data_IF_037897812505
#
_entry.id   IF_037897812505
#
_cell.length_a   1.000
_cell.length_b   1.000
_cell.length_c   1.000
_cell.angle_alpha   90.00
_cell.angle_beta   90.00
_cell.angle_gamma   90.00
#
_symmetry.space_group_name_H-M   'P 1'
#
loop_
_entity.id
_entity.type
_entity.pdbx_description
1 polymer ?
#
# COMPACT_ATOMS: atom_id res chain seq x y z
N UNK A 1 10.19 25.69 -22.72
CA UNK A 1 9.37 26.77 -21.26
C UNK A 1 10.94 27.57 -21.26
N UNK A 2 10.28 29.00 -20.64
CA UNK A 2 11.47 30.24 -19.63
C UNK A 2 10.54 30.26 -18.36
N UNK A 3 11.80 30.12 -17.61
CA UNK A 3 11.98 30.59 -16.47
C UNK A 3 13.17 31.77 -15.64
N UNK A 4 12.18 32.83 -14.97
CA UNK A 4 13.13 33.77 -13.91
C UNK A 4 14.01 33.52 -13.16
N UNK A 5 15.66 33.82 -13.61
CA UNK A 5 16.39 33.85 -12.54
C UNK A 5 16.67 35.40 -12.17
N UNK A 6 16.82 35.84 -10.80
CA UNK A 6 16.99 37.35 -10.44
C UNK A 6 16.28 38.51 -11.75
N UNK A 7 16.56 39.01 -12.25
CA UNK A 7 16.55 39.93 -13.86
C UNK A 7 15.95 39.39 -14.49
N UNK A 8 16.63 38.04 -14.87
CA UNK A 8 16.78 37.54 -16.20
C UNK A 8 15.81 36.62 -16.81
N UNK A 9 15.64 36.26 -17.78
CA UNK A 9 14.30 34.72 -17.99
C UNK A 9 15.46 34.37 -19.17
N UNK A 10 15.42 33.27 -18.35
CA UNK A 10 16.34 32.30 -19.01
C UNK A 10 15.27 30.77 -19.67
N UNK A 11 16.05 30.06 -20.97
CA UNK A 11 15.32 29.04 -21.15
C UNK A 11 15.39 27.52 -20.45
N UNK A 12 14.08 27.33 -19.87
CA UNK A 12 14.09 26.15 -18.84
C UNK A 12 14.64 24.97 -19.19
N UNK A 13 15.75 24.52 -18.66
CA UNK A 13 16.18 22.71 -18.89
C UNK A 13 15.23 22.06 -18.76
N UNK A 14 15.13 21.11 -19.55
CA UNK A 14 14.07 19.92 -19.70
C UNK A 14 13.93 19.16 -18.84
N UNK A 15 15.11 18.88 -17.60
CA UNK A 15 14.49 17.96 -16.31
C UNK A 15 14.05 19.09 -15.49
N UNK A 16 14.49 20.42 -15.31
CA UNK A 16 13.62 21.15 -14.25
C UNK A 16 11.72 21.60 -14.85
N UNK A 17 11.69 21.60 -16.59
CA UNK A 17 10.70 21.49 -16.69
C UNK A 17 9.29 20.10 -16.85
N UNK A 18 10.13 19.17 -17.12
CA UNK A 18 9.41 17.93 -16.06
C UNK A 18 9.15 17.72 -14.51
N UNK A 19 10.59 18.32 -14.03
CA UNK A 19 9.69 17.96 -12.15
C UNK A 19 8.96 18.95 -12.09
N UNK A 20 8.88 20.55 -12.74
CA UNK A 20 7.40 21.46 -12.46
C UNK A 20 5.82 21.06 -12.90
N UNK A 21 6.42 19.96 -13.40
CA UNK A 21 4.67 19.47 -14.12
C UNK A 21 4.52 18.35 -13.39
N UNK A 22 5.65 17.75 -12.58
CA UNK A 22 5.33 16.82 -11.98
C UNK A 22 4.52 17.00 -10.83
N UNK A 23 5.21 18.19 -10.20
CA UNK A 23 5.07 19.50 -9.00
C UNK A 23 3.39 20.12 -9.32
N UNK A 24 2.72 20.36 -10.31
CA UNK A 24 2.11 20.74 -10.51
C UNK A 24 0.94 19.83 -10.93
N UNK A 25 1.12 19.02 -11.28
CA UNK A 25 0.16 17.67 -12.07
C UNK A 25 0.22 16.30 -10.73
N UNK A 26 0.80 16.07 -9.98
CA UNK A 26 1.47 15.30 -9.48
C UNK A 26 -0.12 13.85 -9.78
N UNK A 27 -0.93 14.09 -9.78
CA UNK A 27 -1.88 13.07 -10.08
C UNK A 27 -1.53 12.61 -11.43
N UNK A 28 -1.36 12.93 -12.33
CA UNK A 28 -1.20 12.69 -13.50
C UNK A 28 0.10 11.51 -13.83
N UNK A 29 0.82 12.14 -13.29
CA UNK A 29 2.37 11.93 -13.35
C UNK A 29 2.78 10.53 -12.23
N UNK A 30 1.86 10.58 -11.53
CA UNK A 30 1.69 9.26 -10.39
C UNK A 30 2.11 7.92 -10.75
N UNK A 31 2.98 6.82 -9.99
CA UNK A 31 2.99 6.13 -10.90
C UNK A 31 2.28 4.47 -10.73
N UNK A 32 1.54 4.90 -10.26
CA UNK A 32 -0.13 4.26 -9.64
C UNK A 32 -1.20 4.46 -11.11
N UNK A 33 -0.85 5.58 -11.79
CA UNK A 33 -1.69 5.62 -12.91
C UNK A 33 -1.48 5.79 -14.26
N UNK A 34 0.08 5.21 -14.48
CA UNK A 34 1.03 4.77 -15.43
C UNK A 34 0.00 3.07 -15.86
N UNK A 35 0.03 3.29 -17.33
CA UNK A 35 -0.46 1.52 -17.83
C UNK A 35 0.95 1.04 -17.80
N UNK A 36 0.25 -0.17 -17.31
CA UNK A 36 1.51 -1.19 -16.65
C UNK A 36 1.78 -2.27 -18.29
N UNK A 37 2.91 -1.63 -18.87
CA UNK A 37 3.28 -2.51 -19.87
C UNK A 37 3.50 -4.27 -19.84
N UNK A 38 2.84 -4.98 -20.81
CA UNK A 38 2.87 -6.28 -20.87
C UNK A 38 1.78 -7.54 -19.56
N UNK A 39 0.84 -6.47 -19.45
CA UNK A 39 -0.14 -6.88 -18.40
C UNK A 39 -1.53 -6.80 -18.64
N UNK A 40 -2.50 -7.50 -18.80
CA UNK A 40 -3.66 -7.44 -19.11
C UNK A 40 -4.79 -7.68 -18.04
N UNK A 41 -5.85 -7.37 -18.68
CA UNK A 41 -6.89 -7.97 -17.80
C UNK A 41 -7.49 -9.09 -17.02
N UNK A 42 -6.55 -10.52 -17.80
CA UNK A 42 -6.67 -11.57 -17.62
C UNK A 42 -5.71 -12.07 -16.79
N UNK A 43 -4.16 -11.22 -16.56
CA UNK A 43 -3.30 -11.36 -15.76
C UNK A 43 -3.77 -10.81 -14.14
N UNK A 44 -4.93 -10.44 -13.62
CA UNK A 44 -5.78 -9.99 -13.08
C UNK A 44 -6.60 -11.49 -12.40
N UNK A 45 -7.02 -10.91 -10.52
CA UNK A 45 -6.96 -11.94 -9.95
C UNK A 45 -8.61 -11.84 -9.97
N UNK A 46 -9.52 -12.20 -10.46
CA UNK A 46 -10.97 -12.13 -10.64
C UNK A 46 -11.39 -12.82 -9.50
N UNK A 47 -11.20 -13.34 -8.25
CA UNK A 47 -11.53 -13.67 -6.88
C UNK A 47 -11.08 -12.74 -5.89
N UNK A 48 -10.10 -12.29 -6.36
CA UNK A 48 -9.69 -11.20 -5.56
C UNK A 48 -10.50 -9.48 -5.77
N UNK A 49 -10.62 -9.64 -6.98
CA UNK A 49 -11.90 -8.37 -7.89
C UNK A 49 -12.73 -8.52 -6.88
N UNK A 50 -13.83 -10.28 -7.63
CA UNK A 50 -14.74 -10.26 -6.64
C UNK A 50 -14.74 -9.88 -5.03
N UNK A 51 -13.75 -10.15 -4.25
CA UNK A 51 -13.57 -10.15 -2.63
C UNK A 51 -13.91 -8.88 -2.19
N UNK A 52 -12.92 -7.69 -2.98
CA UNK A 52 -13.04 -6.44 -2.87
C UNK A 52 -14.31 -5.91 -2.88
N UNK A 53 -15.19 -6.38 -4.20
CA UNK A 53 -16.36 -5.73 -4.27
C UNK A 53 -17.06 -6.12 -3.76
N UNK A 54 -17.29 -7.64 -3.19
CA UNK A 54 -18.03 -8.28 -1.76
C UNK A 54 -17.78 -7.80 -0.28
N UNK A 55 -17.16 -6.99 -0.07
CA UNK A 55 -16.08 -6.31 1.37
C UNK A 55 -17.71 -5.27 1.00
N UNK A 56 -16.76 -4.26 -0.12
CA UNK A 56 -17.45 -3.33 -0.28
C UNK A 56 -18.75 -3.09 0.01
N UNK A 57 -19.69 -3.95 -0.91
CA UNK A 57 -21.17 -4.07 -0.11
C UNK A 57 -21.36 -4.39 1.01
N UNK A 58 -21.05 -5.67 1.58
CA UNK A 58 -20.77 -5.94 2.44
C UNK A 58 -21.03 -4.78 3.83
N UNK A 59 -19.96 -3.88 3.55
CA UNK A 59 -19.46 -2.69 4.25
C UNK A 59 -20.59 -1.29 4.35
N UNK A 60 -21.34 -1.30 3.25
CA UNK A 60 -22.23 -0.34 2.53
C UNK A 60 -21.57 0.96 1.38
N UNK A 61 -19.91 0.44 1.25
CA UNK A 61 -19.19 1.23 0.59
C UNK A 61 -19.76 1.31 -1.18
N UNK A 62 -19.82 0.02 -1.39
CA UNK A 62 -20.75 -0.09 -2.73
C UNK A 62 -22.02 -0.51 -2.70
N UNK A 63 -23.18 -0.30 -3.86
CA UNK A 63 -23.84 -1.02 -4.75
C UNK A 63 -23.96 -2.56 -4.49
N UNK A 64 -25.29 -2.62 -4.17
CA UNK A 64 -25.20 -4.49 -4.37
C UNK A 64 -25.43 -4.42 -5.99
N UNK A 65 -25.67 -3.89 -6.35
CA UNK A 65 -25.10 -3.95 -8.51
C UNK A 65 -24.01 -4.22 -8.69
N UNK A 66 -23.41 -3.71 -7.61
CA UNK A 66 -21.30 -4.34 -8.17
C UNK A 66 -21.35 -5.44 -8.29
N UNK A 67 -22.14 -6.75 -7.50
CA UNK A 67 -21.54 -7.90 -7.93
C UNK A 67 -22.18 -8.55 -8.57
N UNK A 68 -23.37 -7.94 -9.99
CA UNK A 68 -23.47 -8.15 -10.64
C UNK A 68 -22.20 -7.94 -11.80
N UNK A 69 -21.50 -6.87 -11.88
CA UNK A 69 -20.75 -6.33 -13.21
C UNK A 69 -19.90 -7.05 -13.68
N UNK A 70 -19.55 -7.06 -14.28
CA UNK A 70 -18.21 -7.45 -14.82
C UNK A 70 -17.00 -6.88 -14.56
N UNK A 71 -15.95 -7.46 -14.51
CA UNK A 71 -14.63 -7.40 -14.15
C UNK A 71 -14.20 -6.31 -14.63
N UNK A 72 -14.28 -6.22 -15.88
CA UNK A 72 -13.70 -4.64 -16.49
C UNK A 72 -14.11 -3.49 -16.28
N UNK A 73 -15.73 -3.81 -15.83
CA UNK A 73 -16.46 -1.99 -15.34
C UNK A 73 -16.28 -2.23 -14.29
N UNK A 74 -15.97 -3.07 -13.18
CA UNK A 74 -15.50 -2.83 -11.42
C UNK A 74 -14.11 -1.83 -12.20
N UNK A 75 -13.53 -2.88 -12.13
CA UNK A 75 -11.80 -2.09 -12.86
C UNK A 75 -12.09 -0.43 -13.45
N UNK A 76 -12.89 -0.18 -14.76
CA UNK A 76 -13.02 0.93 -14.59
C UNK A 76 -13.71 1.87 -13.61
N UNK A 77 -14.62 1.93 -12.98
CA UNK A 77 -15.02 2.32 -12.14
C UNK A 77 -14.07 2.52 -11.00
N UNK A 78 -12.99 1.82 -10.79
CA UNK A 78 -12.11 2.01 -9.75
C UNK A 78 -10.95 3.13 -10.47
N UNK A 79 -11.33 2.85 -11.40
CA UNK A 79 -9.99 3.63 -12.51
C UNK A 79 -9.05 2.76 -12.53
N UNK A 80 -8.86 1.72 -12.50
CA UNK A 80 -7.79 0.78 -12.99
C UNK A 80 -7.36 0.49 -14.06
N UNK A 81 -8.21 1.00 -14.94
CA UNK A 81 -7.99 0.69 -16.34
C UNK A 81 -7.22 2.03 -17.26
N UNK A 82 -6.47 2.23 -18.32
CA UNK A 82 -6.18 3.08 -18.89
C UNK A 82 -6.51 2.63 -20.63
N UNK A 83 -7.45 2.94 -20.85
CA UNK A 83 -7.64 2.88 -22.44
C UNK A 83 -8.43 1.46 -22.30
N UNK A 84 -8.98 0.56 -21.60
CA UNK A 84 -9.20 -0.92 -21.64
C UNK A 84 -7.82 -1.67 -21.21
N UNK A 85 -6.77 -1.09 -20.99
CA UNK A 85 -5.31 -1.83 -20.04
C UNK A 85 -5.30 -1.34 -18.79
N UNK A 86 -4.74 -2.54 -17.75
CA UNK A 86 -4.28 -2.13 -16.59
C UNK A 86 -3.53 -1.17 -16.11
N UNK A 87 -3.80 -0.33 -15.00
CA UNK A 87 -2.39 0.69 -14.28
C UNK A 87 -1.77 -0.03 -13.85
N UNK A 88 -0.54 0.74 -12.95
CA UNK A 88 0.02 0.56 -11.76
C UNK A 88 -0.47 -0.18 -10.82
N UNK A 89 -1.62 0.76 -10.31
CA UNK A 89 -2.75 0.34 -9.40
C UNK A 89 -3.51 -1.01 -9.56
N UNK A 90 -3.62 -1.26 -10.90
CA UNK A 90 -4.31 -2.38 -10.57
C UNK A 90 -3.62 -4.24 -11.02
N UNK A 91 -2.47 -3.49 -11.43
CA UNK A 91 -1.75 -4.52 -10.88
C UNK A 91 -0.84 -4.90 -9.29
N UNK A 92 -0.85 -3.63 -8.50
CA UNK A 92 -0.22 -3.79 -7.48
C UNK A 92 -1.45 -4.43 -6.30
N UNK A 93 -2.49 -4.43 -6.90
CA UNK A 93 -3.24 -4.73 -5.75
C UNK A 93 -4.43 -5.85 -6.44
N UNK A 94 -4.01 -6.84 -7.43
CA UNK A 94 -4.93 -7.71 -8.25
C UNK A 94 -3.77 -8.28 -9.39
N UNK A 95 -3.10 -8.51 -9.33
CA UNK A 95 -1.98 -8.97 -10.36
C UNK A 95 -2.04 -10.67 -9.24
N UNK A 96 -2.35 -11.37 -10.33
CA UNK A 96 -1.67 -12.89 -9.94
C UNK A 96 -0.21 -12.96 -9.99
N UNK A 97 0.67 -12.65 -10.89
CA UNK A 97 1.82 -12.48 -10.65
C UNK A 97 2.60 -11.46 -10.56
N UNK A 98 3.80 -10.63 -9.57
CA UNK A 98 4.06 -9.59 -9.55
C UNK A 98 5.24 -9.69 -10.01
N UNK A 99 6.10 -11.18 -11.31
CA UNK A 99 7.20 -10.73 -11.09
C UNK A 99 8.15 -9.24 -12.12
N UNK A 100 7.08 -8.71 -12.55
CA UNK A 100 8.02 -7.65 -13.20
C UNK A 100 8.18 -6.09 -12.28
N UNK A 101 7.54 -6.26 -10.84
CA UNK A 101 7.63 -5.25 -10.16
C UNK A 101 8.19 -5.82 -9.04
N UNK A 102 9.53 -5.71 -8.95
CA UNK A 102 10.32 -5.68 -7.82
C UNK A 102 9.90 -4.90 -6.66
N UNK A 103 9.24 -3.97 -6.31
CA UNK A 103 9.09 -3.14 -5.38
C UNK A 103 7.87 -3.70 -4.86
N UNK A 104 7.09 -4.25 -5.29
CA UNK A 104 5.68 -5.55 -4.70
C UNK A 104 6.12 -6.68 -3.79
N UNK A 105 7.05 -5.88 -2.70
CA UNK A 105 7.62 -7.30 -2.22
C UNK A 105 7.87 -6.28 -0.38
N UNK A 106 7.33 -7.82 0.40
CA UNK A 106 7.24 -7.55 1.69
C UNK A 106 8.80 -8.08 2.55
N UNK A 107 9.61 -7.60 3.36
CA UNK A 107 10.78 -8.35 3.98
C UNK A 107 9.70 -8.30 5.39
N UNK A 108 10.40 -9.16 6.16
CA UNK A 108 9.79 -10.03 7.30
C UNK A 108 11.23 -10.08 8.25
N UNK A 109 11.55 -9.58 9.49
CA UNK A 109 12.46 -10.26 10.44
C UNK A 109 12.35 -10.52 11.58
N UNK A 110 12.36 -11.32 12.45
CA UNK A 110 12.19 -11.39 13.77
C UNK A 110 13.57 -11.87 14.47
N UNK A 111 14.15 -10.62 15.17
CA UNK A 111 15.30 -10.36 15.81
C UNK A 111 15.30 -10.73 17.29
N UNK A 112 16.78 -11.25 17.45
CA UNK A 112 16.98 -11.46 19.06
C UNK A 112 16.85 -10.41 20.03
N UNK A 113 16.75 -10.15 20.77
CA UNK A 113 16.69 -8.78 21.72
C UNK A 113 16.81 -8.05 21.06
N UNK A 114 17.17 -6.48 20.94
CA UNK A 114 17.05 -5.38 20.83
C UNK A 114 17.66 -4.94 19.72
N UNK A 115 18.44 -5.55 19.00
CA UNK A 115 19.58 -5.10 17.68
C UNK A 115 19.45 -5.90 16.60
N UNK A 116 19.55 -5.42 15.63
CA UNK A 116 19.76 -6.69 13.87
C UNK A 116 21.13 -7.63 13.82
N UNK A 117 21.74 -7.70 15.10
CA UNK A 117 22.41 -8.77 14.77
C UNK A 117 22.47 -10.26 14.84
N UNK A 118 21.39 -10.74 15.48
CA UNK A 118 21.18 -11.73 15.28
C UNK A 118 19.10 -12.19 14.84
N UNK A 119 19.12 -12.61 13.70
CA UNK A 119 17.78 -13.14 13.91
C UNK A 119 17.40 -14.44 13.80
N UNK A 120 16.30 -14.61 14.40
CA UNK A 120 15.40 -16.31 14.41
C UNK A 120 14.45 -16.51 12.77
N UNK A 121 14.07 -15.57 12.48
CA UNK A 121 13.20 -15.72 11.55
C UNK A 121 13.30 -14.67 10.42
N UNK A 122 13.59 -14.85 9.14
CA UNK A 122 13.71 -14.13 8.10
C UNK A 122 13.11 -14.53 6.62
N UNK A 123 11.68 -13.91 6.40
CA UNK A 123 10.96 -14.18 5.24
C UNK A 123 11.24 -13.06 4.24
N UNK A 124 10.84 -12.89 2.78
CA UNK A 124 10.17 -12.42 1.39
C UNK A 124 9.51 -12.86 1.02
N UNK A 125 8.23 -12.10 0.52
CA UNK A 125 7.11 -12.56 0.01
C UNK A 125 7.14 -11.65 -1.44
N UNK A 126 6.84 -11.90 -2.24
CA UNK A 126 6.41 -10.80 -3.08
C UNK A 126 5.05 -11.04 -3.99
N UNK A 127 4.70 -10.23 -4.59
CA UNK A 127 2.90 -9.98 -4.88
C UNK A 127 2.23 -9.40 -4.75
N UNK A 128 0.71 -9.43 -4.68
CA UNK A 128 -0.17 -8.08 -4.75
C UNK A 128 -0.13 -7.60 -3.63
N UNK A 129 -1.04 -6.33 -2.92
CA UNK A 129 -1.00 -5.76 -1.83
C UNK A 129 -1.78 -7.02 -1.13
N UNK A 130 -2.55 -7.64 -1.42
CA UNK A 130 -3.31 -8.63 -0.47
C UNK A 130 -2.43 -9.86 0.03
N UNK A 131 -2.18 -10.50 -0.79
CA UNK A 131 -0.44 -11.55 -0.67
C UNK A 131 0.38 -10.94 0.27
N UNK A 132 0.68 -9.65 0.16
CA UNK A 132 1.66 -8.74 0.80
C UNK A 132 1.11 -8.74 2.19
N UNK A 133 -0.08 -8.34 2.67
CA UNK A 133 -1.07 -7.98 3.48
C UNK A 133 -1.23 -9.46 4.66
N UNK A 134 -1.82 -10.21 3.89
CA UNK A 134 -1.91 -12.13 4.50
C UNK A 134 -0.63 -12.15 5.32
N UNK A 135 0.51 -12.26 4.26
CA UNK A 135 1.71 -12.48 4.95
C UNK A 135 2.37 -11.77 6.27
N UNK A 136 2.09 -10.58 6.06
CA UNK A 136 2.82 -9.77 7.16
C UNK A 136 1.34 -10.06 8.36
N UNK A 137 0.73 -10.22 8.18
CA UNK A 137 -0.62 -10.32 9.33
C UNK A 137 -0.30 -11.94 9.88
N UNK A 138 0.18 -12.53 9.17
CA UNK A 138 0.20 -14.21 9.57
C UNK A 138 1.86 -13.86 9.91
N UNK A 139 2.96 -13.28 9.55
CA UNK A 139 3.85 -13.21 10.23
C UNK A 139 3.99 -12.54 11.60
N UNK A 140 3.11 -11.58 12.00
CA UNK A 140 2.40 -10.66 13.01
C UNK A 140 2.34 -12.17 14.19
N UNK A 141 1.31 -13.03 13.74
CA UNK A 141 0.19 -13.99 14.65
C UNK A 141 1.70 -15.01 14.58
N UNK A 142 2.16 -15.27 14.38
CA UNK A 142 3.61 -16.22 14.56
C UNK A 142 4.58 -16.13 15.67
N UNK A 143 4.54 -14.56 15.67
CA UNK A 143 6.20 -14.35 16.17
C UNK A 143 5.51 -13.19 17.44
N UNK A 144 4.25 -12.62 17.35
CA UNK A 144 3.76 -12.00 18.68
C UNK A 144 3.10 -13.00 19.82
N UNK A 145 3.44 -12.51 20.99
CA UNK A 145 2.72 -13.27 22.17
C UNK A 145 1.01 -12.59 22.21
N UNK A 146 0.47 -13.78 22.53
CA UNK A 146 -0.75 -14.24 22.90
C UNK A 146 -0.91 -14.20 24.05
N UNK A 147 -1.80 -13.43 25.04
CA UNK A 147 -2.15 -13.31 26.28
C UNK A 147 -3.70 -13.57 26.45
N UNK A 148 -3.95 -14.65 27.22
CA UNK A 148 -5.37 -14.71 27.43
C UNK A 148 -5.84 -14.42 28.70
N UNK A 149 -7.37 -13.85 28.59
CA UNK A 149 -7.54 -13.33 29.73
C UNK A 149 -8.88 -13.72 29.97
N UNK A 150 -9.04 -14.58 30.99
CA UNK A 150 -10.52 -15.07 31.04
C UNK A 150 -11.80 -14.01 32.04
N UNK A 151 -12.84 -13.97 31.12
CA UNK A 151 -13.28 -13.30 31.60
C UNK A 151 -14.94 -13.85 31.58
N UNK A 152 -15.43 -13.85 32.70
CA UNK A 152 -16.22 -14.64 33.32
C UNK A 152 -16.27 -16.06 32.38
N UNK A 153 -17.21 -17.02 31.39
CA UNK A 153 -16.86 -18.21 31.29
C UNK A 153 -15.86 -18.32 29.85
N UNK A 154 -15.58 -17.41 29.49
CA UNK A 154 -14.72 -17.00 27.96
C UNK A 154 -13.24 -16.76 28.28
N UNK A 155 -12.73 -17.27 27.43
CA UNK A 155 -11.54 -17.29 27.22
C UNK A 155 -11.06 -16.17 26.31
N UNK A 156 -10.77 -14.67 26.15
CA UNK A 156 -10.56 -14.10 25.42
C UNK A 156 -8.95 -13.58 25.08
N UNK A 157 -8.69 -13.86 24.01
CA UNK A 157 -6.91 -14.27 23.88
C UNK A 157 -6.66 -13.18 23.13
N UNK A 158 -5.71 -11.95 23.32
CA UNK A 158 -5.38 -10.53 22.56
C UNK A 158 -3.93 -11.02 22.32
N UNK A 159 -3.16 -10.58 20.95
CA UNK A 159 -2.12 -10.44 20.91
C UNK A 159 -1.40 -8.86 21.47
N UNK A 160 -0.17 -9.05 22.27
CA UNK A 160 0.69 -7.79 22.78
C UNK A 160 0.51 -6.63 22.29
N UNK A 161 0.27 -6.84 20.75
CA UNK A 161 -0.55 -5.36 20.06
C UNK A 161 -1.30 -5.86 19.76
N UNK A 162 -2.18 -4.84 19.69
CA UNK A 162 -3.72 -4.46 19.28
C UNK A 162 -3.86 -5.47 17.55
N UNK A 163 -4.59 -5.78 17.49
CA UNK A 163 -4.65 -6.28 15.58
C UNK A 163 -4.83 -5.26 14.76
N UNK A 164 -5.84 -4.44 15.25
CA UNK A 164 -5.91 -3.05 14.43
C UNK A 164 -5.72 -2.72 14.63
N UNK A 165 -4.36 -2.39 15.11
CA UNK A 165 -2.95 -1.26 15.28
C UNK A 165 -1.69 -1.82 14.17
N UNK A 166 -1.70 -2.96 14.29
CA UNK A 166 -1.13 -3.99 13.16
C UNK A 166 -1.18 -3.97 11.92
N UNK A 167 -2.88 -4.27 12.13
CA UNK A 167 -3.61 -4.30 10.11
C UNK A 167 -3.60 -2.73 9.69
N UNK A 168 -3.94 -1.42 10.67
CA UNK A 168 -3.95 0.25 10.16
C UNK A 168 -2.87 0.08 9.56
N UNK A 169 -1.09 -0.32 10.66
CA UNK A 169 0.13 0.05 10.26
C UNK A 169 0.68 -0.77 9.36
N UNK A 170 0.63 -1.88 8.59
CA UNK A 170 0.37 -2.32 7.47
C UNK A 170 -0.15 -2.25 6.38
N UNK A 171 -1.20 -2.12 6.51
CA UNK A 171 -2.13 -1.03 5.61
C UNK A 171 -1.91 0.12 4.91
N UNK A 172 -1.13 0.71 5.85
CA UNK A 172 -0.55 2.38 5.79
C UNK A 172 0.40 2.22 4.80
N UNK A 173 1.63 1.23 5.65
CA UNK A 173 3.16 0.83 4.91
C UNK A 173 2.92 0.34 3.34
N UNK A 174 1.55 -0.32 3.10
CA UNK A 174 1.85 -0.93 1.88
C UNK A 174 1.49 0.06 0.59
N UNK A 175 0.31 0.83 1.33
CA UNK A 175 -0.66 1.78 0.68
C UNK A 175 0.24 3.19 0.24
N UNK A 176 1.00 3.84 1.05
CA UNK A 176 2.03 4.67 1.16
C UNK A 176 3.57 4.50 0.57
N UNK A 177 3.66 3.49 0.10
CA UNK A 177 4.88 3.37 -0.41
C UNK A 177 5.06 4.14 -1.56
N UNK A 178 6.60 4.87 -1.79
CA UNK A 178 6.95 5.35 -2.82
C UNK A 178 7.25 4.13 -4.00
N UNK A 179 5.99 3.57 -4.75
CA UNK A 179 6.42 3.03 -6.12
C UNK A 179 7.73 3.40 -7.04
N UNK A 180 7.52 4.54 -7.31
CA UNK A 180 8.76 4.82 -8.18
C UNK A 180 9.96 4.68 -7.38
N UNK A 181 10.17 4.10 -6.46
CA UNK A 181 11.62 3.55 -6.27
C UNK A 181 11.67 1.98 -5.92
N UNK A 182 12.29 1.83 -7.20
CA UNK A 182 11.93 -0.16 -7.10
C UNK A 182 13.01 -0.25 -5.87
N UNK A 183 14.20 0.20 -5.48
CA UNK A 183 15.43 -0.47 -4.93
C UNK A 183 14.50 -0.61 -3.36
N UNK A 184 14.37 -0.02 -2.75
CA UNK A 184 13.89 -0.51 -1.20
C UNK A 184 12.15 -1.48 -1.01
N UNK A 185 12.00 -2.33 -0.45
CA UNK A 185 10.93 -3.05 0.03
C UNK A 185 10.24 -2.60 1.18
N UNK A 186 9.24 -2.64 1.74
CA UNK A 186 8.50 -2.39 2.78
C UNK A 186 9.10 -3.58 3.70
N UNK A 187 9.44 -3.36 4.89
CA UNK A 187 9.68 -4.19 5.99
C UNK A 187 9.01 -4.30 7.06
N UNK A 188 9.21 -5.07 7.44
CA UNK A 188 8.77 -5.48 9.29
C UNK A 188 9.67 -5.94 9.69
N UNK A 189 10.20 -5.39 10.85
CA UNK A 189 11.24 -5.61 12.07
C UNK A 189 10.67 -6.01 13.58
N UNK A 190 10.17 -7.39 13.94
CA UNK A 190 10.21 -7.82 15.62
C UNK A 190 11.27 -8.01 16.67
N UNK A 191 11.48 -7.11 17.43
CA UNK A 191 12.35 -7.30 18.44
C UNK A 191 11.89 -7.74 19.44
N UNK A 192 12.53 -7.93 20.87
CA UNK A 192 12.26 -8.38 21.66
C UNK A 192 11.15 -6.92 23.00
N UNK A 193 11.56 -5.84 22.40
CA UNK A 193 10.76 -4.71 22.84
C UNK A 193 10.00 -3.92 21.97
N UNK A 194 10.15 -4.04 20.82
CA UNK A 194 9.27 -3.46 19.98
C UNK A 194 8.89 -3.60 18.50
N UNK A 195 8.23 -3.33 18.21
CA UNK A 195 8.05 -3.61 16.13
C UNK A 195 8.04 -2.47 15.53
N UNK A 196 8.51 -2.75 14.47
CA UNK A 196 9.43 -1.32 13.25
C UNK A 196 8.65 -1.99 12.10
N UNK A 197 7.64 -0.93 11.78
CA UNK A 197 7.27 -1.54 10.19
C UNK A 197 7.96 0.24 9.14
N UNK A 198 8.24 -0.26 7.73
CA UNK A 198 8.96 0.75 7.62
C UNK A 198 8.93 0.74 5.65
N UNK A 199 8.73 1.66 5.22
CA UNK A 199 8.20 1.88 4.23
C UNK A 199 9.06 3.07 3.29
N UNK A 200 9.73 2.78 2.44
CA UNK A 200 10.20 3.53 1.19
C UNK A 200 9.51 5.11 0.94
N UNK A 201 9.73 6.23 1.63
CA UNK A 201 9.43 7.34 0.86
C UNK A 201 9.73 8.27 2.06
N UNK A 202 8.92 9.33 1.45
CA UNK A 202 8.99 10.71 2.40
C UNK A 202 7.66 11.28 3.16
N UNK A 203 7.76 12.02 4.25
CA UNK A 203 6.47 12.52 4.91
C UNK A 203 5.97 13.78 3.62
N UNK A 204 4.52 13.78 3.65
CA UNK A 204 3.98 14.73 2.76
C UNK A 204 4.31 16.09 2.94
N UNK A 205 4.95 17.06 1.94
CA UNK A 205 5.20 18.53 2.73
C UNK A 205 4.67 19.24 3.52
N UNK A 206 3.53 18.59 3.72
CA UNK A 206 2.78 19.11 5.01
C UNK A 206 2.64 18.47 6.32
N UNK A 207 3.09 17.28 6.64
CA UNK A 207 3.55 16.95 8.09
C UNK A 207 5.10 16.46 8.06
N UNK A 208 5.29 16.64 9.13
CA UNK A 208 6.30 17.28 9.94
C UNK A 208 6.19 15.59 11.16
N UNK A 209 7.50 15.13 11.74
CA UNK A 209 7.83 14.25 12.81
C UNK A 209 6.95 14.56 13.93
N UNK A 210 6.68 15.85 13.77
CA UNK A 210 6.33 16.28 15.43
C UNK A 210 4.51 16.76 15.01
N UNK A 211 4.11 16.93 14.03
CA UNK A 211 2.69 17.20 13.80
C UNK A 211 2.16 15.66 13.43
N UNK A 212 3.01 14.75 13.07
CA UNK A 212 2.07 13.67 12.30
C UNK A 212 1.50 12.48 13.64
N UNK A 213 1.86 13.00 14.66
CA UNK A 213 1.64 12.72 16.10
C UNK A 213 -0.01 13.53 16.70
N UNK A 214 -0.02 14.16 15.98
CA UNK A 214 -1.41 14.76 16.07
C UNK A 214 -2.84 14.61 15.55
N UNK A 215 -3.47 14.85 15.50
CA UNK A 215 -5.04 14.84 13.98
C UNK A 215 -4.66 15.75 13.06
N UNK A 216 -4.17 14.88 11.59
CA UNK A 216 -3.76 15.30 10.70
C UNK A 216 -5.08 14.63 9.94
N UNK A 217 -5.34 15.35 8.66
CA UNK A 217 -5.91 15.24 7.40
C UNK A 217 -5.00 13.71 6.75
N UNK A 218 -5.70 12.72 5.96
CA UNK A 218 -4.67 11.95 5.55
C UNK A 218 -4.63 12.32 3.81
N UNK A 219 -3.86 12.50 3.49
CA UNK A 219 -2.94 12.13 2.34
C UNK A 219 -2.20 11.84 2.00
N UNK A 220 -2.86 10.34 1.26
CA UNK A 220 -2.39 8.97 0.44
C UNK A 220 -1.30 9.46 -0.77
N UNK A 221 -0.56 8.81 -0.33
CA UNK A 221 0.81 8.98 -1.68
C UNK A 221 -0.39 8.14 -2.96
N UNK A 222 -0.92 7.47 -2.80
CA UNK A 222 -1.27 6.53 -3.79
C UNK A 222 -2.68 6.61 -3.46
N UNK A 223 -2.82 7.24 -4.17
CA UNK A 223 -5.10 7.93 -3.85
C UNK A 223 -5.75 6.43 -4.22
N UNK A 224 -5.11 6.11 -5.34
CA UNK A 224 -5.97 5.63 -6.49
C UNK A 224 -6.02 3.95 -5.88
N UNK A 225 -5.44 3.48 -5.61
CA UNK A 225 -4.47 2.43 -4.26
C UNK A 225 -5.37 2.44 -3.03
N UNK A 226 -5.46 3.53 -2.26
CA UNK A 226 -5.90 4.06 -1.19
C UNK A 226 -7.64 4.25 -1.17
N UNK A 227 -8.27 4.49 -1.79
CA UNK A 227 -9.67 4.65 -2.89
C UNK A 227 -10.17 3.14 -3.15
N UNK A 228 -9.22 2.65 -4.00
CA UNK A 228 -10.01 0.79 -4.06
C UNK A 228 -10.26 0.36 -2.23
N UNK A 229 -9.05 0.86 -1.25
CA UNK A 229 -8.60 -0.40 0.03
C UNK A 229 -9.95 0.43 0.68
N UNK A 230 -9.97 1.25 0.42
CA UNK A 230 -11.24 2.26 0.95
C UNK A 230 -12.56 1.85 0.83
N UNK A 231 -12.67 1.62 -0.36
CA UNK A 231 -13.79 1.33 -1.18
C UNK A 231 -14.26 -0.58 -0.59
N UNK A 232 -13.08 -1.71 -0.48
CA UNK A 232 -13.06 -2.63 -0.75
C UNK A 232 -13.17 -2.83 1.38
N UNK A 233 -13.39 -1.97 2.08
CA UNK A 233 -13.15 -1.89 3.94
C UNK A 233 -12.02 -2.25 4.16
N UNK A 234 -10.90 -2.67 3.17
CA UNK A 234 -9.14 -2.57 4.57
C UNK A 234 -8.60 -1.13 4.88
N UNK A 235 -9.30 0.31 4.56
CA UNK A 235 -9.27 1.67 5.40
C UNK A 235 -10.28 1.61 5.52
#
# INVERSE_FOLDING_TARGET
PYYRVESTTKVMPRDLFEERIKESKPHLFSWERQTSDGINIDDLDNNLIANAVRGGVKGGRLSSSALSETTENILSKFQLLNQGKPNNAAVALFAKESGLYTQLELRMARFKGNGKNEFGDNQRVSGNFFKLFDAGMSFFFKHLNLSGKIVGTKREEELEVPYVALREALTNALCHRMYDDVGPSVGIAIYDDRIEISNPGTLPNNLTVENIKQSHDSYPRNPLMANVLYLSTYL
#
